data_IF_881505617684
#
_entry.id   IF_881505617684
#
_cell.length_a   1.000
_cell.length_b   1.000
_cell.length_c   1.000
_cell.angle_alpha   90.00
_cell.angle_beta   90.00
_cell.angle_gamma   90.00
#
_symmetry.space_group_name_H-M   'P 1'
#
loop_
_entity.id
_entity.type
_entity.pdbx_description
1 polymer ?
#
# COMPACT_ATOMS: atom_id res chain seq x y z
N UNK A 1 32.71 25.04 16.79
CA UNK A 1 32.01 25.20 15.29
C UNK A 1 30.04 25.42 15.30
N UNK A 2 30.26 26.24 16.21
CA UNK A 2 28.71 27.06 15.41
C UNK A 2 28.51 26.95 14.29
N UNK A 3 27.65 25.71 13.81
CA UNK A 3 27.10 26.12 12.45
C UNK A 3 25.84 26.81 12.53
N UNK A 4 25.92 27.93 11.68
CA UNK A 4 24.79 28.94 11.84
C UNK A 4 23.89 28.26 11.16
N UNK A 5 22.48 28.13 11.94
CA UNK A 5 21.67 27.21 11.01
C UNK A 5 20.74 28.25 9.81
N UNK A 6 21.69 29.46 9.33
CA UNK A 6 21.38 30.23 8.23
C UNK A 6 22.30 30.26 7.22
N UNK A 7 22.95 29.47 7.13
CA UNK A 7 23.71 29.30 6.05
C UNK A 7 23.28 28.65 5.08
N UNK A 8 23.00 29.03 3.91
CA UNK A 8 22.60 28.43 2.54
C UNK A 8 23.18 27.14 2.21
N UNK A 9 24.50 26.94 2.44
CA UNK A 9 25.12 25.58 2.46
C UNK A 9 24.79 24.23 3.22
N UNK A 10 24.31 25.02 4.25
CA UNK A 10 24.50 23.82 5.03
C UNK A 10 22.43 22.96 4.87
N UNK A 11 21.89 24.34 4.74
CA UNK A 11 20.47 24.21 3.91
C UNK A 11 20.51 22.94 2.39
N UNK A 12 21.92 23.23 1.30
CA UNK A 12 21.60 22.48 0.50
C UNK A 12 22.72 21.60 -0.03
N UNK A 13 23.26 21.14 1.38
CA UNK A 13 24.66 20.00 1.42
C UNK A 13 23.57 18.92 1.00
N UNK A 14 22.45 18.55 2.16
CA UNK A 14 21.54 17.01 2.53
C UNK A 14 21.22 16.85 1.14
N UNK A 15 20.16 17.84 0.89
CA UNK A 15 19.64 17.88 -0.61
C UNK A 15 20.25 17.07 -1.63
N UNK A 16 21.69 18.22 -2.01
CA UNK A 16 23.06 17.89 -3.04
C UNK A 16 23.34 16.48 -2.55
N UNK A 17 23.63 15.74 -1.72
CA UNK A 17 23.77 14.94 -1.49
C UNK A 17 23.47 13.43 -1.63
N UNK A 18 22.24 13.65 -1.31
CA UNK A 18 21.04 12.71 -2.01
C UNK A 18 20.66 12.95 -3.30
N UNK A 19 20.90 13.98 -4.07
CA UNK A 19 20.60 13.98 -5.50
C UNK A 19 21.97 13.57 -5.87
N UNK A 20 23.37 13.43 -5.32
CA UNK A 20 24.21 12.85 -6.03
C UNK A 20 24.25 11.38 -5.67
N UNK A 21 24.14 10.90 -4.26
CA UNK A 21 23.95 9.54 -4.59
C UNK A 21 23.16 9.06 -5.18
N UNK A 22 21.32 9.51 -5.52
CA UNK A 22 20.64 8.64 -6.40
C UNK A 22 21.33 9.18 -7.96
N UNK A 23 21.73 10.30 -8.32
CA UNK A 23 23.06 10.41 -9.61
C UNK A 23 23.67 9.42 -9.86
N UNK A 24 24.47 8.87 -8.88
CA UNK A 24 25.85 7.83 -8.90
C UNK A 24 25.07 6.72 -9.05
N UNK A 25 24.10 6.24 -8.55
CA UNK A 25 22.74 5.02 -8.66
C UNK A 25 22.43 5.28 -10.08
N UNK A 26 21.98 6.43 -10.78
CA UNK A 26 21.33 5.96 -12.07
C UNK A 26 22.25 6.18 -13.20
N UNK A 27 23.34 6.96 -12.56
CA UNK A 27 24.43 6.89 -13.47
C UNK A 27 24.94 5.57 -14.01
N UNK A 28 25.40 4.63 -12.61
CA UNK A 28 25.76 2.94 -12.92
C UNK A 28 24.53 1.95 -13.56
N UNK A 29 23.67 2.23 -13.43
CA UNK A 29 22.88 1.41 -14.03
C UNK A 29 22.70 1.42 -15.53
N UNK A 30 22.73 2.73 -16.03
CA UNK A 30 22.23 4.04 -17.08
C UNK A 30 21.10 4.18 -17.26
N UNK A 31 20.89 5.70 -17.46
CA UNK A 31 19.76 6.23 -17.20
C UNK A 31 18.94 6.08 -18.49
N UNK A 32 19.12 5.26 -19.20
CA UNK A 32 18.03 4.45 -20.22
C UNK A 32 17.79 3.58 -19.53
N UNK A 33 18.29 2.90 -19.32
CA UNK A 33 17.88 1.78 -18.58
C UNK A 33 17.24 1.53 -17.34
N UNK A 34 17.18 3.05 -16.46
CA UNK A 34 16.33 2.83 -15.29
C UNK A 34 15.45 3.44 -15.65
N UNK A 35 14.70 4.40 -17.22
CA UNK A 35 14.03 5.15 -17.70
C UNK A 35 13.22 3.90 -18.22
N UNK A 36 13.98 3.09 -19.04
CA UNK A 36 13.39 2.03 -20.01
C UNK A 36 13.10 1.34 -18.97
N UNK A 37 13.31 0.75 -17.89
CA UNK A 37 12.43 -0.62 -16.63
C UNK A 37 11.54 0.29 -16.15
N UNK A 38 11.56 1.24 -16.06
CA UNK A 38 10.41 2.19 -15.26
C UNK A 38 9.45 2.65 -15.99
N UNK A 39 9.39 3.09 -17.56
CA UNK A 39 8.42 3.68 -18.48
C UNK A 39 7.97 2.40 -18.98
N UNK A 40 8.77 1.43 -19.32
CA UNK A 40 8.25 0.11 -20.19
C UNK A 40 7.72 -0.83 -18.95
N UNK A 41 7.77 -0.58 -17.62
CA UNK A 41 6.96 -1.43 -16.71
C UNK A 41 5.41 -1.09 -16.57
N UNK A 42 5.84 0.20 -16.72
CA UNK A 42 4.30 0.86 -16.19
C UNK A 42 3.66 1.25 -17.46
N UNK A 43 4.35 1.67 -18.54
CA UNK A 43 3.41 1.27 -19.84
C UNK A 43 2.90 0.13 -20.38
N UNK A 44 3.03 -0.94 -19.90
CA UNK A 44 3.00 -2.48 -20.32
C UNK A 44 1.42 -2.88 -19.30
N UNK A 45 1.79 -2.09 -17.94
CA UNK A 45 0.78 -2.37 -16.94
C UNK A 45 -0.48 -1.14 -17.40
N UNK A 46 -0.28 -0.19 -18.15
CA UNK A 46 -1.76 0.90 -18.78
C UNK A 46 -2.05 -0.05 -19.94
N UNK A 47 -1.17 -0.26 -21.03
CA UNK A 47 -1.83 -1.06 -21.72
C UNK A 47 -3.42 -2.64 -21.42
N UNK A 48 -2.82 -3.12 -20.71
CA UNK A 48 -3.45 -4.48 -20.27
C UNK A 48 -5.21 -3.98 -19.49
N UNK A 49 -5.25 -2.88 -18.88
CA UNK A 49 -6.23 -2.06 -18.70
C UNK A 49 -6.52 -0.95 -18.77
N UNK A 50 -7.11 -0.52 -20.19
CA UNK A 50 -7.53 0.66 -20.99
C UNK A 50 -8.87 1.39 -19.87
N UNK A 51 -9.84 0.60 -19.64
CA UNK A 51 -10.36 0.92 -18.47
C UNK A 51 -10.06 1.68 -17.24
N UNK A 52 -8.96 2.26 -17.26
CA UNK A 52 -8.72 2.68 -15.69
C UNK A 52 -9.00 3.75 -15.44
N UNK A 53 -9.62 4.10 -14.26
CA UNK A 53 -10.30 4.61 -13.51
C UNK A 53 -9.44 5.60 -13.20
N UNK A 54 -9.77 6.92 -13.70
CA UNK A 54 -8.07 7.59 -13.58
C UNK A 54 -7.98 8.54 -12.17
N UNK A 55 -8.50 10.12 -11.83
CA UNK A 55 -8.17 11.08 -10.87
C UNK A 55 -9.57 10.59 -10.01
N UNK A 56 -10.44 10.00 -10.46
CA UNK A 56 -11.37 9.82 -9.81
C UNK A 56 -11.41 8.70 -9.17
N UNK A 57 -10.94 7.53 -9.27
CA UNK A 57 -10.57 5.89 -8.85
C UNK A 57 -9.58 6.20 -7.44
N UNK A 58 -8.63 7.31 -7.69
CA UNK A 58 -7.93 7.51 -6.92
C UNK A 58 -8.08 8.67 -5.88
N UNK A 59 -9.11 9.23 -5.84
CA UNK A 59 -9.54 10.42 -5.11
C UNK A 59 -10.73 9.40 -4.19
N UNK A 60 -11.43 8.36 -5.05
CA UNK A 60 -12.10 7.07 -4.27
C UNK A 60 -11.55 6.52 -3.38
N UNK A 61 -10.13 6.41 -3.57
CA UNK A 61 -9.21 5.37 -2.86
C UNK A 61 -9.64 6.09 -1.68
N UNK A 62 -8.27 6.82 -2.13
CA UNK A 62 -8.15 8.12 -1.12
C UNK A 62 -9.21 8.19 0.13
N UNK A 63 -10.47 8.65 -0.01
CA UNK A 63 -11.19 8.85 0.60
C UNK A 63 -12.07 7.77 1.81
N UNK A 64 -12.14 6.35 0.72
CA UNK A 64 -12.02 5.52 1.65
C UNK A 64 -11.20 4.80 2.74
N UNK A 65 -10.28 5.32 2.22
CA UNK A 65 -8.90 4.56 3.25
C UNK A 65 -9.05 6.06 4.16
N UNK A 66 -8.65 7.42 4.17
CA UNK A 66 -8.20 8.56 4.61
C UNK A 66 -9.94 8.71 6.12
N UNK A 67 -10.78 8.72 4.97
CA UNK A 67 -12.22 9.22 5.32
C UNK A 67 -12.94 8.07 5.89
N UNK A 68 -13.13 7.34 5.57
CA UNK A 68 -14.07 5.59 6.13
C UNK A 68 -13.45 4.99 6.96
N UNK A 69 -12.25 4.65 6.76
CA UNK A 69 -11.40 3.64 7.18
C UNK A 69 -10.34 4.60 8.69
N UNK A 70 -9.97 5.74 8.34
CA UNK A 70 -9.43 6.44 9.58
C UNK A 70 -9.99 7.26 10.64
N UNK A 71 -10.05 8.24 11.59
CA UNK A 71 -10.68 8.75 11.86
C UNK A 71 -10.60 10.78 11.28
N UNK A 72 -11.57 11.01 11.51
CA UNK A 72 -11.86 12.79 10.58
C UNK A 72 -11.34 13.53 10.95
N UNK A 73 -10.96 13.34 12.36
CA UNK A 73 -10.77 14.39 13.24
C UNK A 73 -9.13 14.38 13.53
N UNK A 74 -8.09 12.98 13.09
CA UNK A 74 -7.34 13.72 12.34
C UNK A 74 -6.65 14.83 11.63
N UNK A 75 -7.34 14.36 10.51
CA UNK A 75 -7.21 15.24 9.63
C UNK A 75 -8.07 17.12 9.74
N UNK A 76 -8.52 16.44 10.55
CA UNK A 76 -9.15 18.15 10.98
C UNK A 76 -7.79 18.83 11.94
N UNK A 77 -7.53 18.14 12.65
CA UNK A 77 -6.41 18.81 13.22
C UNK A 77 -5.52 19.05 12.25
N UNK A 78 -4.31 17.92 11.64
CA UNK A 78 -3.65 18.41 10.81
C UNK A 78 -4.00 19.64 9.47
N UNK A 79 -5.12 19.90 9.34
CA UNK A 79 -5.80 21.34 8.53
C UNK A 79 -5.66 22.66 9.69
N UNK A 80 -6.19 22.76 11.02
CA UNK A 80 -6.03 23.33 11.81
C UNK A 80 -4.73 23.81 11.72
N UNK A 81 -3.90 22.44 11.95
CA UNK A 81 -2.52 23.20 12.26
C UNK A 81 -1.46 23.94 11.22
N UNK A 82 -2.12 23.46 10.07
CA UNK A 82 -1.63 24.15 9.11
C UNK A 82 -2.11 25.30 8.59
N UNK A 83 -3.29 25.57 9.03
CA UNK A 83 -3.64 27.17 9.18
C UNK A 83 -2.72 27.90 10.00
N UNK A 84 -3.04 27.18 10.98
CA UNK A 84 -2.08 27.75 12.40
C UNK A 84 -0.82 28.04 12.01
N UNK A 85 -0.87 27.60 11.42
CA UNK A 85 1.44 27.50 11.04
C UNK A 85 1.70 28.60 9.71
N UNK A 86 1.03 28.77 8.79
CA UNK A 86 0.80 29.28 7.57
C UNK A 86 0.19 31.11 8.58
N UNK A 87 -0.29 30.96 9.45
CA UNK A 87 -0.90 32.28 10.31
C UNK A 87 0.28 33.25 11.20
N UNK A 88 1.21 31.77 11.39
CA UNK A 88 2.24 32.48 12.52
C UNK A 88 3.78 32.63 11.98
N UNK A 89 3.95 31.54 10.86
CA UNK A 89 5.16 31.58 10.33
C UNK A 89 4.76 31.10 8.73
N UNK A 90 4.59 31.73 7.77
CA UNK A 90 4.42 31.44 6.37
C UNK A 90 5.35 30.44 5.64
N UNK A 91 6.67 30.52 5.74
CA UNK A 91 7.78 30.27 5.45
C UNK A 91 7.58 28.30 5.80
N UNK A 92 7.70 28.52 6.70
CA UNK A 92 7.67 26.55 7.46
C UNK A 92 5.69 26.01 7.06
N UNK A 93 5.18 26.98 6.86
CA UNK A 93 3.75 26.23 6.85
C UNK A 93 3.52 26.26 5.39
N UNK A 94 3.95 26.73 4.56
CA UNK A 94 3.94 26.81 2.80
C UNK A 94 4.75 25.33 2.58
N UNK A 95 6.51 25.03 3.48
CA UNK A 95 7.40 24.26 3.12
C UNK A 95 6.40 23.06 3.69
N UNK A 96 5.52 22.95 4.90
CA UNK A 96 4.58 21.89 5.22
C UNK A 96 3.27 21.55 4.09
N UNK A 97 2.57 22.65 3.90
CA UNK A 97 1.69 22.52 3.14
C UNK A 97 1.85 21.87 1.97
N UNK A 98 2.82 22.58 1.59
CA UNK A 98 3.23 22.26 0.06
C UNK A 98 3.77 20.84 -0.45
N UNK A 99 4.55 20.10 1.11
CA UNK A 99 5.04 18.94 0.69
C UNK A 99 3.80 18.17 1.03
N UNK A 100 2.95 18.03 1.58
CA UNK A 100 1.43 17.43 1.49
C UNK A 100 0.88 17.55 0.58
N UNK A 101 0.46 18.95 -0.13
CA UNK A 101 0.29 19.40 -1.61
C UNK A 101 0.50 18.03 -2.69
N UNK A 102 2.03 18.35 -2.74
CA UNK A 102 2.87 17.82 -3.58
C UNK A 102 2.82 16.18 -3.61
N UNK A 103 2.25 15.41 -2.42
CA UNK A 103 2.38 13.92 -2.33
C UNK A 103 0.99 13.88 -2.75
N UNK A 104 -0.19 14.66 -2.33
CA UNK A 104 -1.28 14.48 -2.97
C UNK A 104 -1.32 14.15 -4.23
N UNK A 105 -1.02 15.20 -4.88
CA UNK A 105 -1.31 15.60 -6.36
C UNK A 105 -0.46 14.53 -6.99
N UNK A 106 0.66 13.79 -6.48
CA UNK A 106 1.42 12.87 -6.99
C UNK A 106 0.64 11.57 -6.66
N UNK A 107 0.10 11.27 -5.71
CA UNK A 107 -1.16 9.95 -5.81
C UNK A 107 -2.34 10.29 -6.24
N UNK A 108 -2.86 11.16 -6.41
CA UNK A 108 -4.01 11.82 -7.62
C UNK A 108 -3.59 11.20 -9.03
N UNK A 109 -2.04 11.75 -9.49
CA UNK A 109 -1.66 11.46 -10.74
C UNK A 109 -1.06 9.95 -10.95
N UNK A 110 -0.95 9.37 -10.08
CA UNK A 110 -0.58 8.20 -9.99
C UNK A 110 -1.09 6.86 -10.27
N UNK A 111 -0.62 6.02 -11.24
CA UNK A 111 -1.54 5.38 -12.26
C UNK A 111 -1.87 4.11 -12.22
N UNK A 112 -0.99 3.71 -10.56
CA UNK A 112 -1.76 2.62 -10.04
C UNK A 112 -1.70 2.52 -8.29
N UNK A 113 -2.73 3.39 -7.81
CA UNK A 113 -2.48 3.94 -6.88
C UNK A 113 -3.22 2.43 -5.87
N UNK A 114 -2.36 2.14 -5.00
CA UNK A 114 -2.42 1.08 -4.17
C UNK A 114 -3.24 1.88 -2.98
N UNK A 115 -3.38 1.18 -1.99
CA UNK A 115 -3.95 1.51 -0.63
C UNK A 115 -2.81 2.17 0.31
N UNK A 116 -1.70 1.12 0.18
CA UNK A 116 -0.97 1.59 1.39
C UNK A 116 0.41 2.73 0.76
N UNK A 117 0.22 3.05 -0.39
CA UNK A 117 0.87 4.14 -1.05
C UNK A 117 0.42 6.02 -0.52
N UNK A 118 -0.67 5.61 0.54
CA UNK A 118 -1.55 7.12 1.42
C UNK A 118 -0.64 6.61 2.21
N UNK A 119 0.09 5.53 2.78
CA UNK A 119 0.88 5.94 4.35
C UNK A 119 1.96 6.99 3.89
N UNK A 120 2.23 7.96 2.93
CA UNK A 120 3.61 8.63 2.46
C UNK A 120 3.16 9.90 3.27
N UNK A 121 1.45 10.06 3.54
CA UNK A 121 0.81 10.98 3.77
C UNK A 121 0.69 11.32 5.31
N UNK A 122 1.02 10.18 6.09
CA UNK A 122 0.89 10.32 7.46
C UNK A 122 2.41 11.01 7.95
N UNK A 123 3.75 11.25 7.30
CA UNK A 123 4.33 12.13 8.00
C UNK A 123 3.88 13.43 8.00
N UNK A 124 3.78 14.05 6.90
CA UNK A 124 3.30 15.71 6.75
C UNK A 124 2.21 15.79 7.59
N UNK A 125 0.98 14.74 7.52
CA UNK A 125 -0.13 15.12 8.19
C UNK A 125 0.08 15.19 9.60
N UNK A 126 0.76 13.85 10.54
CA UNK A 126 1.13 14.10 12.04
C UNK A 126 1.82 15.45 12.10
N UNK A 127 3.24 15.95 11.41
CA UNK A 127 3.87 16.83 11.85
C UNK A 127 2.65 18.19 12.00
N UNK A 128 2.13 18.40 11.05
CA UNK A 128 0.86 19.52 10.88
C UNK A 128 -0.07 18.90 12.29
N UNK A 129 -0.55 17.69 12.51
CA UNK A 129 -1.77 17.96 13.38
C UNK A 129 -1.09 17.84 14.90
N UNK A 130 0.12 17.87 14.99
CA UNK A 130 1.41 17.93 16.51
C UNK A 130 1.49 19.87 16.42
N UNK A 131 1.67 20.62 15.16
CA UNK A 131 0.92 22.12 15.06
C UNK A 131 -0.25 22.37 15.85
N UNK A 132 -1.26 21.79 15.20
CA UNK A 132 -2.53 22.11 15.77
C UNK A 132 -2.60 21.69 17.05
N UNK A 133 -2.04 20.43 17.83
CA UNK A 133 -2.31 19.97 19.03
C UNK A 133 -1.30 21.12 19.73
N UNK A 134 -0.08 22.10 19.12
CA UNK A 134 0.30 22.74 19.97
C UNK A 134 -0.28 24.40 19.44
N UNK A 135 -1.28 24.43 18.78
CA UNK A 135 -2.23 25.44 18.49
C UNK A 135 -3.41 25.34 20.11
N UNK A 136 -3.77 24.39 20.12
CA UNK A 136 -4.64 24.08 21.24
C UNK A 136 -4.19 24.30 22.46
N UNK A 137 -3.16 23.76 23.17
CA UNK A 137 -2.29 23.97 24.14
C UNK A 137 -1.66 25.89 24.31
N UNK A 138 -1.57 26.52 23.12
CA UNK A 138 -1.09 27.34 22.82
C UNK A 138 -2.27 28.49 23.63
N UNK A 139 -3.49 28.50 23.97
CA UNK A 139 -4.95 28.89 24.19
C UNK A 139 -4.27 28.66 26.09
N UNK A 140 -3.96 27.65 26.62
CA UNK A 140 -3.83 27.40 28.04
C UNK A 140 -2.16 28.46 28.94
N UNK A 141 -1.34 28.48 27.56
CA UNK A 141 -0.52 29.31 28.07
C UNK A 141 -0.40 30.76 28.25
N UNK A 142 0.26 31.40 29.32
CA UNK A 142 0.14 32.93 29.76
C UNK A 142 0.58 33.75 28.80
N UNK A 143 0.27 33.78 27.44
CA UNK A 143 1.15 34.38 26.41
C UNK A 143 0.21 36.01 26.57
N UNK A 144 0.98 37.12 26.80
CA UNK A 144 0.02 38.12 26.90
C UNK A 144 0.05 39.06 25.89
N UNK A 145 0.41 38.72 24.11
CA UNK A 145 -0.35 39.32 23.05
C UNK A 145 -0.92 38.35 22.08
N UNK A 146 -2.13 38.30 22.35
CA UNK A 146 -2.86 37.08 21.11
C UNK A 146 -3.96 37.86 20.55
N UNK A 147 -3.56 38.17 19.27
CA UNK A 147 -4.74 38.43 18.27
C UNK A 147 -6.19 37.44 18.25
N UNK A 148 -7.35 38.03 18.08
CA UNK A 148 -8.20 37.66 18.03
C UNK A 148 -8.13 36.16 17.51
N UNK A 149 -7.85 36.54 16.04
CA UNK A 149 -7.84 35.16 14.93
C UNK A 149 -6.79 33.80 15.27
N UNK A 150 -5.84 34.12 16.24
CA UNK A 150 -4.61 33.38 17.13
C UNK A 150 -5.63 32.70 17.99
N UNK A 151 -6.95 33.75 18.98
CA UNK A 151 -7.81 32.51 19.68
C UNK A 151 -8.59 31.79 19.21
N UNK A 152 -9.27 32.15 18.01
CA UNK A 152 -10.12 31.39 17.09
C UNK A 152 -9.75 30.05 16.68
N UNK A 153 -8.37 29.96 16.36
CA UNK A 153 -8.16 28.70 16.09
C UNK A 153 -7.47 28.07 16.80
N UNK A 154 -6.93 28.60 17.64
CA UNK A 154 -6.73 28.00 19.36
C UNK A 154 -7.54 27.13 19.85
N UNK A 155 -9.31 27.86 19.63
CA UNK A 155 -9.99 27.22 20.44
C UNK A 155 -10.58 26.41 19.34
N UNK A 156 -10.82 26.85 18.03
CA UNK A 156 -11.10 25.47 17.00
C UNK A 156 -9.75 24.11 17.43
N UNK A 157 -8.84 24.39 17.45
CA UNK A 157 -7.59 23.40 17.85
C UNK A 157 -8.07 22.39 19.01
N UNK A 158 -8.39 23.44 20.06
CA UNK A 158 -9.33 22.46 21.24
C UNK A 158 -10.24 21.90 21.26
N UNK A 159 -11.20 22.48 20.53
CA UNK A 159 -12.72 21.55 19.83
C UNK A 159 -12.52 20.29 18.90
N UNK A 160 -11.08 20.56 18.49
CA UNK A 160 -10.76 19.10 17.24
C UNK A 160 -10.20 18.25 18.34
N UNK A 161 -9.47 18.86 19.24
CA UNK A 161 -8.69 17.76 20.02
C UNK A 161 -9.51 17.00 21.05
N UNK A 162 -10.40 17.68 21.67
CA UNK A 162 -11.50 16.89 22.35
C UNK A 162 -11.99 15.94 21.20
N UNK A 163 -12.58 16.12 20.53
CA UNK A 163 -13.09 15.18 19.41
C UNK A 163 -12.80 13.85 19.16
N UNK A 164 -10.41 14.00 18.46
CA UNK A 164 -9.84 13.44 18.57
C UNK A 164 -9.89 12.47 19.29
N UNK A 165 -9.64 13.08 21.04
CA UNK A 165 -9.58 12.29 22.30
C UNK A 165 -10.46 11.16 22.55
N UNK A 166 -12.05 11.15 21.70
CA UNK A 166 -13.02 10.62 21.56
C UNK A 166 -12.58 9.42 20.50
N UNK A 167 -12.27 9.50 19.85
CA UNK A 167 -11.87 8.65 18.69
C UNK A 167 -10.58 7.50 19.46
N UNK A 168 -10.05 8.06 20.21
CA UNK A 168 -8.71 7.03 20.54
C UNK A 168 -9.11 5.49 21.49
N UNK A 169 -10.48 5.69 22.16
CA UNK A 169 -10.80 3.77 22.28
C UNK A 169 -11.16 2.99 21.15
N UNK A 170 -11.79 3.39 19.61
CA UNK A 170 -11.75 2.96 18.59
C UNK A 170 -10.70 2.73 17.98
N UNK A 171 -9.52 3.66 17.88
CA UNK A 171 -8.30 3.38 17.35
C UNK A 171 -7.71 2.24 17.86
N UNK A 172 -8.06 2.40 19.22
CA UNK A 172 -6.75 1.35 20.41
C UNK A 172 -7.46 -0.15 20.27
N UNK A 173 -8.91 -0.41 19.82
CA UNK A 173 -9.94 -1.33 19.50
C UNK A 173 -9.33 -1.93 18.39
N UNK A 174 -9.52 -1.31 17.63
CA UNK A 174 -8.90 -1.65 16.10
C UNK A 174 -7.55 -2.28 16.10
N UNK A 175 -6.64 -0.97 16.55
CA UNK A 175 -4.87 -1.52 17.04
C UNK A 175 -4.87 -2.68 17.23
N UNK A 176 -5.26 -3.47 18.39
CA UNK A 176 -5.48 -4.62 19.33
C UNK A 176 -5.62 -5.40 18.22
N UNK A 177 -6.67 -5.45 17.64
CA UNK A 177 -7.74 -6.53 16.85
C UNK A 177 -7.00 -6.40 15.53
N UNK A 178 -5.94 -5.17 15.01
CA UNK A 178 -5.04 -5.44 13.64
C UNK A 178 -3.87 -6.66 14.15
N UNK A 179 -3.23 -6.25 15.48
CA UNK A 179 -2.34 -6.98 15.95
C UNK A 179 -2.65 -8.25 16.50
N UNK A 180 -3.47 -9.04 16.98
CA UNK A 180 -4.45 -9.66 16.94
C UNK A 180 -4.35 -10.80 15.68
N UNK A 181 -4.75 -10.04 14.64
CA UNK A 181 -4.83 -10.78 13.24
C UNK A 181 -6.43 -10.81 12.99
N UNK A 182 -7.02 -9.98 13.90
CA UNK A 182 -8.82 -10.01 13.74
C UNK A 182 -9.63 -9.40 12.75
N UNK A 183 -8.48 -8.19 12.49
CA UNK A 183 -9.42 -7.26 11.14
C UNK A 183 -8.78 -6.69 9.96
N UNK A 184 -7.76 -7.70 9.84
CA UNK A 184 -7.03 -7.60 8.41
C UNK A 184 -8.00 -7.95 7.40
N UNK A 185 -8.59 -6.30 6.63
CA UNK A 185 -9.10 -7.01 5.10
C UNK A 185 -8.15 -8.31 4.23
N UNK A 186 -7.29 -8.18 4.40
CA UNK A 186 -5.98 -8.86 3.41
C UNK A 186 -5.65 -10.00 4.19
N UNK A 187 -6.05 -10.34 5.19
CA UNK A 187 -5.50 -11.48 6.35
C UNK A 187 -6.85 -12.51 7.38
N UNK A 188 -8.24 -11.89 6.87
CA UNK A 188 -8.45 -13.11 6.82
C UNK A 188 -8.32 -14.08 5.92
N UNK A 189 -7.78 -15.36 6.26
CA UNK A 189 -7.45 -15.73 6.87
C UNK A 189 -9.47 -16.41 7.10
N UNK A 190 -9.76 -16.15 5.82
CA UNK A 190 -11.50 -16.68 5.92
C UNK A 190 -11.50 -17.55 6.22
N UNK A 191 -12.76 -18.69 6.35
CA UNK A 191 -13.10 -20.07 6.78
C UNK A 191 -12.19 -20.64 5.55
N UNK A 192 -12.44 -20.34 4.72
CA UNK A 192 -12.13 -20.85 3.08
C UNK A 192 -10.53 -21.42 3.63
N UNK A 193 -10.00 -19.67 3.78
CA UNK A 193 -8.22 -19.93 4.06
C UNK A 193 -7.90 -21.37 4.63
N UNK A 194 -8.32 -21.20 6.00
CA UNK A 194 -7.91 -22.17 6.82
C UNK A 194 -8.02 -23.48 6.31
N UNK A 195 -9.47 -23.73 5.56
CA UNK A 195 -10.17 -24.57 5.27
C UNK A 195 -9.31 -25.49 3.97
N UNK A 196 -8.89 -24.57 2.78
CA UNK A 196 -7.80 -24.55 2.45
C UNK A 196 -6.60 -25.32 2.84
N UNK A 197 -5.86 -23.86 3.55
CA UNK A 197 -4.65 -24.77 4.55
C UNK A 197 -4.50 -26.47 5.21
N UNK A 198 -5.66 -26.99 5.64
CA UNK A 198 -6.16 -27.93 5.96
C UNK A 198 -6.61 -29.03 4.89
N UNK A 199 -7.01 -29.05 3.52
CA UNK A 199 -7.41 -29.25 2.76
C UNK A 199 -5.77 -29.76 2.01
N UNK A 200 -4.92 -28.58 1.93
CA UNK A 200 -3.87 -28.74 1.13
C UNK A 200 -2.83 -29.84 2.12
N UNK A 201 -2.91 -29.58 3.61
CA UNK A 201 -1.73 -30.07 4.31
C UNK A 201 -1.85 -31.73 4.43
N UNK A 202 -3.70 -32.14 3.91
CA UNK A 202 -4.10 -33.07 4.49
C UNK A 202 -3.60 -34.23 2.99
N UNK A 203 -3.57 -33.34 1.49
CA UNK A 203 -2.91 -34.54 0.51
C UNK A 203 -1.96 -34.33 -0.35
N UNK A 204 -0.83 -33.30 0.61
CA UNK A 204 0.55 -33.18 0.24
C UNK A 204 1.12 -33.10 1.51
N UNK A 205 2.68 -33.44 1.32
CA UNK A 205 3.96 -33.67 1.99
C UNK A 205 4.72 -32.17 2.13
N UNK A 206 5.45 -32.01 3.02
CA UNK A 206 6.32 -31.01 3.12
C UNK A 206 6.98 -30.76 2.76
N UNK A 207 7.49 -31.81 1.62
CA UNK A 207 8.46 -31.53 0.55
C UNK A 207 7.82 -31.40 -0.62
N UNK A 208 6.07 -31.71 -1.26
CA UNK A 208 5.86 -31.47 -2.08
C UNK A 208 5.55 -30.05 -2.51
N UNK A 209 5.97 -29.51 -3.90
CA UNK A 209 5.68 -28.47 -4.55
C UNK A 209 4.13 -28.21 -4.59
N UNK A 210 3.53 -26.71 -4.55
CA UNK A 210 2.35 -26.32 -4.70
C UNK A 210 2.66 -25.07 -5.95
N UNK A 211 1.80 -25.36 -7.25
CA UNK A 211 1.65 -23.92 -8.50
C UNK A 211 0.52 -23.32 -7.90
N UNK A 212 0.68 -22.27 -7.29
CA UNK A 212 -0.77 -21.21 -6.63
C UNK A 212 -0.29 -20.27 -7.17
N UNK A 213 -0.99 -18.94 -7.60
CA UNK A 213 -1.08 -17.61 -7.41
C UNK A 213 -1.20 -16.97 -5.74
N UNK A 214 -1.49 -17.73 -4.81
CA UNK A 214 -1.66 -17.58 -3.41
C UNK A 214 0.22 -18.19 -2.92
N UNK A 215 0.84 -17.50 -2.74
CA UNK A 215 2.16 -18.45 -2.04
C UNK A 215 2.26 -18.52 -0.44
N UNK A 216 0.87 -17.55 0.19
CA UNK A 216 0.98 -17.22 2.02
C UNK A 216 -0.16 -18.66 2.23
N UNK A 217 -0.46 -19.43 1.06
CA UNK A 217 -1.08 -20.53 1.16
C UNK A 217 -0.42 -21.65 1.70
N UNK A 218 0.68 -21.88 0.74
CA UNK A 218 1.99 -22.29 0.67
C UNK A 218 2.42 -22.74 2.28
N UNK A 219 2.91 -21.38 2.25
CA UNK A 219 3.73 -21.12 3.58
C UNK A 219 2.75 -21.62 4.57
N UNK A 220 1.63 -21.43 5.04
CA UNK A 220 0.59 -21.52 5.92
C UNK A 220 0.47 -22.88 6.15
N UNK A 221 0.91 -23.89 4.77
CA UNK A 221 0.51 -25.07 4.91
C UNK A 221 2.23 -25.97 4.98
N UNK A 222 2.73 -25.04 5.25
CA UNK A 222 4.58 -25.94 5.25
C UNK A 222 4.57 -26.18 3.78
N UNK A 223 4.79 -25.74 2.76
CA UNK A 223 4.87 -26.18 1.79
C UNK A 223 5.50 -25.18 0.17
N UNK A 224 6.28 -26.18 -0.46
CA UNK A 224 6.88 -25.48 -1.34
C UNK A 224 6.50 -24.94 -2.38
N UNK A 225 6.89 -23.43 -3.06
CA UNK A 225 6.07 -23.03 -4.00
C UNK A 225 7.38 -23.00 -5.59
N UNK A 226 7.27 -23.54 -6.79
CA UNK A 226 8.18 -22.80 -7.69
C UNK A 226 8.89 -21.64 -7.77
N UNK A 227 10.30 -21.93 -7.38
CA UNK A 227 10.97 -20.39 -7.69
C UNK A 227 10.33 -18.60 -8.31
N UNK A 228 9.89 -19.23 -9.45
CA UNK A 228 9.46 -18.41 -10.86
C UNK A 228 8.11 -17.87 -9.98
N UNK A 229 7.14 -18.58 -9.31
CA UNK A 229 5.73 -18.41 -8.44
C UNK A 229 6.17 -18.01 -6.98
N UNK A 230 7.54 -17.53 -6.30
CA UNK A 230 7.26 -16.88 -4.92
C UNK A 230 6.57 -15.60 -5.35
N UNK A 231 6.39 -14.74 -6.33
CA UNK A 231 5.75 -13.54 -6.49
C UNK A 231 4.98 -13.83 -7.34
N UNK A 232 3.64 -14.14 -7.52
CA UNK A 232 2.76 -14.09 -8.81
C UNK A 232 2.06 -12.75 -8.87
N UNK A 233 2.92 -11.82 -8.68
CA UNK A 233 2.46 -10.22 -8.55
C UNK A 233 1.34 -10.04 -9.80
N UNK A 234 0.68 -9.56 -10.15
CA UNK A 234 0.16 -8.46 -11.25
C UNK A 234 0.93 -7.48 -12.02
N UNK A 235 1.80 -7.16 -11.15
CA UNK A 235 2.78 -5.55 -11.84
C UNK A 235 3.23 -7.17 -13.05
N UNK A 236 4.59 -8.20 -12.08
CA UNK A 236 5.25 -9.28 -13.09
C UNK A 236 4.34 -9.80 -13.90
N UNK A 237 2.91 -10.16 -13.64
CA UNK A 237 2.03 -10.81 -14.66
C UNK A 237 2.28 -9.41 -15.54
N UNK A 238 1.37 -8.31 -15.66
CA UNK A 238 1.82 -7.02 -16.20
C UNK A 238 2.73 -6.82 -17.01
N UNK A 239 3.77 -6.73 -16.79
CA UNK A 239 5.08 -6.58 -17.12
C UNK A 239 5.81 -7.48 -18.16
N UNK A 240 5.20 -8.84 -18.11
CA UNK A 240 5.57 -9.25 -18.97
C UNK A 240 6.54 -10.38 -18.37
N UNK A 241 6.63 -10.15 -17.01
CA UNK A 241 8.15 -10.83 -16.45
C UNK A 241 7.79 -12.32 -16.37
N UNK A 242 6.04 -12.32 -15.65
CA UNK A 242 5.78 -14.28 -15.53
C UNK A 242 4.89 -14.18 -16.67
N UNK A 243 5.60 -15.20 -17.38
CA UNK A 243 4.59 -15.66 -18.42
C UNK A 243 3.97 -17.28 -18.80
N UNK A 244 2.97 -16.98 -19.72
CA UNK A 244 2.48 -18.20 -19.90
C UNK A 244 3.54 -19.23 -19.54
N UNK A 245 4.69 -18.84 -20.66
CA UNK A 245 5.20 -20.17 -20.95
C UNK A 245 5.92 -20.43 -19.71
N UNK A 246 6.32 -19.43 -18.87
CA UNK A 246 7.20 -19.52 -17.48
C UNK A 246 6.02 -20.48 -16.38
N UNK A 247 5.05 -20.05 -16.33
CA UNK A 247 4.11 -20.83 -15.36
C UNK A 247 3.70 -22.17 -16.52
N UNK A 248 3.38 -22.65 -17.38
CA UNK A 248 3.71 -23.66 -17.90
C UNK A 248 4.96 -24.66 -17.54
N UNK A 249 5.85 -24.08 -18.03
CA UNK A 249 7.43 -24.68 -17.94
C UNK A 249 7.63 -25.28 -16.36
N UNK A 250 6.88 -24.11 -14.93
CA UNK A 250 7.08 -24.75 -13.66
C UNK A 250 6.02 -25.62 -13.17
N UNK A 251 5.04 -25.78 -13.84
CA UNK A 251 3.78 -26.68 -13.84
C UNK A 251 4.63 -27.95 -14.10
N UNK A 252 5.69 -28.31 -15.36
CA UNK A 252 5.79 -29.54 -15.62
C UNK A 252 7.13 -29.86 -14.99
N UNK A 253 8.20 -28.72 -14.42
CA UNK A 253 9.47 -28.89 -13.97
C UNK A 253 9.59 -29.51 -12.98
N UNK A 254 7.96 -28.51 -12.01
CA UNK A 254 8.56 -29.22 -10.41
C UNK A 254 7.25 -29.64 -10.02
N UNK A 255 6.72 -30.47 -11.16
CA UNK A 255 5.49 -31.69 -11.07
C UNK A 255 4.74 -31.37 -9.80
N UNK A 256 3.88 -30.21 -9.62
CA UNK A 256 3.60 -29.81 -7.91
C UNK A 256 2.52 -31.19 -7.98
N UNK A 257 2.26 -31.38 -6.56
CA UNK A 257 1.19 -32.32 -6.58
C UNK A 257 -0.16 -32.11 -6.28
N UNK A 258 -0.47 -30.26 -5.89
CA UNK A 258 -1.34 -29.39 -6.27
C UNK A 258 -1.39 -28.13 -6.85
N UNK A 259 -2.74 -27.62 -7.54
CA UNK A 259 -2.34 -26.86 -8.53
C UNK A 259 -3.64 -25.66 -7.49
N UNK A 260 -3.34 -24.46 -7.10
CA UNK A 260 -4.03 -23.73 -5.89
C UNK A 260 -4.59 -22.28 -6.94
N UNK A 261 -5.74 -22.20 -7.11
CA UNK A 261 -6.50 -20.90 -8.15
C UNK A 261 -6.71 -20.45 -7.10
N UNK A 262 -6.53 -19.27 -6.30
CA UNK A 262 -7.05 -18.29 -5.30
C UNK A 262 -7.10 -17.14 -5.43
N UNK A 263 -6.30 -16.46 -5.68
CA UNK A 263 -6.63 -14.67 -6.12
C UNK A 263 -7.05 -14.65 -7.31
N UNK A 264 -7.06 -15.51 -8.60
CA UNK A 264 -7.48 -15.23 -9.73
C UNK A 264 -6.74 -14.68 -10.72
N UNK A 265 -5.36 -14.59 -10.28
CA UNK A 265 -3.78 -14.12 -11.23
C UNK A 265 -3.33 -15.48 -12.04
N UNK A 266 -3.11 -16.44 -11.94
CA UNK A 266 -3.11 -17.49 -12.43
C UNK A 266 -3.55 -18.15 -13.54
N UNK A 267 -5.33 -17.77 -12.96
CA UNK A 267 -5.95 -18.42 -14.69
C UNK A 267 -6.97 -17.32 -15.21
N UNK A 268 -5.50 -16.12 -15.30
CA UNK A 268 -5.39 -15.43 -16.48
C UNK A 268 -4.70 -15.74 -17.59
N UNK A 269 -3.84 -17.22 -17.30
CA UNK A 269 -3.12 -17.41 -18.45
C UNK A 269 -3.65 -18.93 -19.52
N UNK A 270 -4.25 -18.44 -20.09
CA UNK A 270 -5.27 -19.54 -20.54
C UNK A 270 -4.57 -20.65 -21.37
N UNK A 271 -3.41 -21.10 -21.43
CA UNK A 271 -2.86 -21.91 -21.84
C UNK A 271 -2.31 -23.13 -20.24
N UNK A 272 -2.63 -22.48 -19.26
CA UNK A 272 -2.44 -23.15 -17.80
C UNK A 272 -4.25 -23.47 -17.52
N UNK A 273 -5.10 -22.59 -17.78
CA UNK A 273 -6.12 -23.05 -17.74
C UNK A 273 -6.82 -24.30 -18.77
N UNK A 274 -6.33 -24.31 -20.37
CA UNK A 274 -6.32 -25.70 -20.67
C UNK A 274 -6.10 -26.77 -20.12
N UNK A 275 -4.67 -26.69 -20.06
CA UNK A 275 -4.03 -28.01 -18.88
C UNK A 275 -4.70 -28.17 -18.27
N UNK A 276 -5.10 -27.55 -17.06
CA UNK A 276 -5.88 -27.98 -16.04
C UNK A 276 -7.53 -28.67 -16.11
N UNK A 277 -8.03 -28.07 -16.95
CA UNK A 277 -9.24 -28.89 -17.41
C UNK A 277 -8.86 -29.97 -18.25
N UNK A 278 -8.00 -30.59 -18.72
CA UNK A 278 -7.49 -31.53 -19.58
C UNK A 278 -7.21 -32.52 -18.72
N UNK A 279 -6.20 -32.44 -17.71
CA UNK A 279 -5.78 -33.44 -16.93
C UNK A 279 -5.99 -33.21 -14.89
N UNK A 280 -6.20 -32.24 -14.75
CA UNK A 280 -6.42 -32.21 -13.26
C UNK A 280 -8.04 -31.80 -13.34
N UNK A 281 -8.39 -31.94 -11.96
CA UNK A 281 -9.92 -32.41 -11.29
C UNK A 281 -9.68 -31.34 -9.81
N UNK A 282 -10.75 -30.42 -10.01
CA UNK A 282 -11.40 -29.71 -8.68
C UNK A 282 -11.33 -30.42 -7.97
N UNK A 283 -10.58 -30.40 -6.32
CA UNK A 283 -11.42 -31.61 -5.37
C UNK A 283 -11.83 -30.78 -4.13
N UNK A 284 -11.70 -29.55 -4.20
CA UNK A 284 -12.30 -28.02 -3.49
C UNK A 284 -12.15 -26.82 -4.04
N UNK A 285 -14.10 -26.38 -4.01
CA UNK A 285 -14.00 -24.89 -4.21
C UNK A 285 -14.68 -24.18 -2.88
N UNK A 286 -14.17 -22.66 -2.74
CA UNK A 286 -14.79 -21.58 -2.46
C UNK A 286 -15.26 -20.61 -3.02
N UNK A 287 -16.15 -20.76 -3.42
CA UNK A 287 -16.78 -19.42 -4.53
C UNK A 287 -15.96 -18.98 -5.60
N UNK A 288 -16.09 -17.71 -6.28
CA UNK A 288 -15.21 -17.25 -7.20
C UNK A 288 -14.53 -15.68 -6.63
N UNK A 289 -13.29 -15.14 -7.86
CA UNK A 289 -12.62 -14.13 -7.43
C UNK A 289 -12.93 -13.54 -8.83
N UNK A 290 -12.60 -12.33 -9.12
CA UNK A 290 -12.69 -11.42 -10.02
C UNK A 290 -13.90 -12.35 -11.56
N UNK A 291 -13.70 -12.10 -12.75
CA UNK A 291 -15.06 -12.04 -13.57
C UNK A 291 -15.33 -13.89 -13.24
N UNK A 292 -15.32 -14.53 -12.01
CA UNK A 292 -16.13 -15.90 -12.48
C UNK A 292 -14.84 -16.51 -12.02
N UNK A 293 -14.13 -16.21 -12.01
CA UNK A 293 -12.50 -17.12 -11.72
C UNK A 293 -13.19 -18.67 -10.37
N UNK A 294 -13.09 -19.91 -10.09
CA UNK A 294 -12.95 -20.40 -9.27
C UNK A 294 -12.17 -20.34 -8.30
N UNK A 295 -12.57 -20.41 -6.95
CA UNK A 295 -11.56 -20.43 -5.77
C UNK A 295 -10.86 -21.75 -5.60
N UNK A 296 -10.26 -22.31 -5.91
CA UNK A 296 -10.34 -24.06 -6.17
C UNK A 296 -9.00 -24.58 -5.88
N UNK A 297 -8.94 -26.00 -5.12
CA UNK A 297 -7.23 -26.82 -5.09
C UNK A 297 -7.50 -27.39 -6.45
N UNK A 298 -6.66 -27.73 -6.94
CA UNK A 298 -6.52 -29.09 -7.97
C UNK A 298 -6.12 -30.01 -7.72
N UNK A 299 -6.38 -31.41 -7.99
CA UNK A 299 -5.32 -32.27 -8.14
C UNK A 299 -5.23 -33.02 -9.20
N UNK A 300 -3.84 -34.01 -9.90
CA UNK A 300 -3.77 -34.46 -11.44
C UNK A 300 -5.20 -35.58 -11.43
N UNK A 301 -5.82 -35.85 -12.66
CA UNK A 301 -6.46 -37.36 -12.34
C UNK A 301 -5.66 -38.55 -12.33
#
# INVERSE_FOLDING_TARGET
>A
LTFSPRSPRAVLLAPAMAAAVAGIVVAAIGPLEVLNRIVTWRLAGQQLDPSWPGISHNVELLYDKMFRQEQPAFYALAAVGGLALLLRALQPGLALAGWLGAQLLLLLLYTELSAHLGVTLIGPLAVLAGVGLGAAWSLFSARRHRTIMTMAVSALAVLITVWYATAIPALLDRDQRLIAGLLSTDRDGGRDERAAVRVIGRLTAAEDFLLTDAPYLAFLSDRKVPPELVDPSLSRIRAGALTAEQVTASLQAYNPKLVVLWTGKLARFEPLMEILSAEWEPVEQYGTVDKGTPRAIYRRR
#
